data_IF_605565495710
#
_entry.id   IF_605565495710
#
_cell.length_a   1.000
_cell.length_b   1.000
_cell.length_c   1.000
_cell.angle_alpha   90.00
_cell.angle_beta   90.00
_cell.angle_gamma   90.00
#
_symmetry.space_group_name_H-M   'P 1'
#
loop_
_entity.id
_entity.type
_entity.pdbx_description
1 polymer ?
#
# COMPACT_ATOMS: atom_id res chain seq x y z
N UNK A 1 -49.11 26.90 43.66
CA UNK A 1 -49.58 25.50 43.75
C UNK A 1 -48.25 24.92 42.67
N UNK A 2 -46.76 24.25 43.40
CA UNK A 2 -45.55 24.52 42.75
C UNK A 2 -45.92 22.65 41.92
N UNK A 3 -45.75 22.73 40.67
CA UNK A 3 -45.47 21.16 40.13
C UNK A 3 -43.53 21.06 40.49
N UNK A 4 -42.99 20.81 41.37
CA UNK A 4 -42.18 20.17 41.92
C UNK A 4 -42.11 18.94 41.39
N UNK A 5 -41.30 18.34 40.41
CA UNK A 5 -40.89 17.35 39.38
C UNK A 5 -39.99 16.80 40.72
N UNK A 6 -40.02 15.47 40.93
CA UNK A 6 -39.13 14.82 41.80
C UNK A 6 -38.28 14.11 40.49
N UNK A 7 -36.90 14.47 40.57
CA UNK A 7 -36.03 13.30 39.64
C UNK A 7 -35.68 12.75 40.73
N UNK A 8 -35.85 11.12 40.62
CA UNK A 8 -34.73 10.34 41.04
C UNK A 8 -33.68 9.75 40.34
N UNK A 9 -33.12 10.09 40.60
CA UNK A 9 -31.48 10.05 40.01
C UNK A 9 -31.02 8.82 40.90
N UNK A 10 -31.08 7.62 40.06
CA UNK A 10 -30.05 6.30 40.23
C UNK A 10 -28.98 6.40 39.96
N UNK A 11 -27.78 6.88 40.64
CA UNK A 11 -26.47 6.17 40.22
C UNK A 11 -26.48 5.07 39.86
N UNK A 12 -26.22 4.71 38.70
CA UNK A 12 -26.12 3.67 38.18
C UNK A 12 -24.42 3.34 38.14
N UNK A 13 -23.95 2.62 39.33
CA UNK A 13 -22.99 1.63 39.67
C UNK A 13 -22.15 1.94 37.38
N UNK A 14 -21.22 2.82 37.38
CA UNK A 14 -21.01 2.88 36.56
C UNK A 14 -19.41 1.80 36.59
N UNK A 15 -19.61 0.27 35.92
CA UNK A 15 -18.68 -0.37 35.39
C UNK A 15 -17.93 -0.24 34.69
N UNK A 16 -16.88 0.69 34.80
CA UNK A 16 -15.98 1.09 34.42
C UNK A 16 -15.87 0.07 32.76
N UNK A 17 -16.50 -0.11 31.49
CA UNK A 17 -16.18 -0.13 30.46
C UNK A 17 -14.81 -0.41 29.67
N UNK A 18 -14.14 -1.51 30.50
CA UNK A 18 -12.45 -1.71 30.22
C UNK A 18 -12.64 -2.08 29.03
N UNK A 19 -12.73 -1.32 28.15
CA UNK A 19 -12.29 -1.55 26.40
C UNK A 19 -11.29 -0.85 26.45
N UNK A 20 -9.74 -1.14 26.12
CA UNK A 20 -8.68 -0.81 25.65
C UNK A 20 -9.09 -0.12 24.75
N UNK A 21 -8.70 1.48 24.83
CA UNK A 21 -9.05 2.67 23.82
C UNK A 21 -8.13 2.55 22.75
N UNK A 22 -7.83 1.54 22.63
CA UNK A 22 -6.36 1.18 20.98
C UNK A 22 -6.94 -0.35 20.42
N UNK A 23 -6.87 -0.41 19.48
CA UNK A 23 -6.90 -1.37 18.43
C UNK A 23 -5.66 -2.43 18.87
N UNK A 24 -5.68 -3.20 18.87
CA UNK A 24 -4.07 -4.56 19.43
C UNK A 24 -4.42 -5.30 17.96
N UNK A 25 -3.25 -5.41 17.84
CA UNK A 25 -2.62 -6.84 17.09
C UNK A 25 -2.01 -7.94 17.41
N UNK A 26 -2.27 -8.92 17.59
CA UNK A 26 -1.37 -10.17 17.54
C UNK A 26 -0.45 -10.12 16.60
N UNK A 27 0.87 -10.19 17.33
CA UNK A 27 1.80 -10.77 16.23
C UNK A 27 3.10 -11.54 16.64
N UNK A 28 3.37 -12.56 15.84
CA UNK A 28 4.62 -13.50 16.37
C UNK A 28 6.31 -12.95 16.44
N UNK A 29 6.64 -12.76 17.59
CA UNK A 29 7.89 -12.40 17.93
C UNK A 29 8.93 -13.01 17.09
N UNK A 30 9.52 -12.60 15.93
CA UNK A 30 10.55 -13.35 14.78
C UNK A 30 11.24 -12.42 15.12
N UNK A 31 11.80 -11.79 16.13
CA UNK A 31 12.90 -11.44 16.55
C UNK A 31 14.34 -12.39 16.49
N UNK A 32 15.34 -11.67 16.12
CA UNK A 32 16.72 -12.97 15.90
C UNK A 32 17.06 -13.52 16.85
N UNK A 33 16.63 -13.01 18.13
CA UNK A 33 17.12 -13.70 19.25
C UNK A 33 16.14 -15.04 19.65
N UNK A 34 14.77 -14.73 19.46
CA UNK A 34 13.36 -15.62 19.18
C UNK A 34 13.57 -16.53 18.55
N UNK A 35 14.43 -16.16 16.90
CA UNK A 35 14.33 -16.86 15.71
C UNK A 35 15.71 -17.98 16.46
N UNK A 36 16.74 -17.44 16.47
CA UNK A 36 18.16 -18.67 17.49
C UNK A 36 17.74 -19.26 18.78
N UNK A 37 16.76 -18.98 19.19
CA UNK A 37 16.52 -20.16 20.74
C UNK A 37 15.46 -20.73 19.99
N UNK A 38 14.31 -21.10 18.81
CA UNK A 38 13.85 -21.83 18.13
C UNK A 38 14.76 -22.59 17.30
N UNK A 39 15.71 -22.38 16.55
CA UNK A 39 16.91 -23.08 16.10
C UNK A 39 17.36 -23.83 17.30
N UNK A 40 17.93 -23.15 17.80
CA UNK A 40 18.45 -24.55 19.14
C UNK A 40 17.19 -26.01 19.91
N UNK A 41 16.59 -25.39 19.90
CA UNK A 41 15.54 -25.92 20.53
C UNK A 41 15.27 -27.07 19.69
N UNK A 42 15.02 -26.55 18.32
CA UNK A 42 14.72 -27.94 17.31
C UNK A 42 15.95 -28.98 16.94
N UNK A 43 17.57 -27.86 16.96
CA UNK A 43 18.18 -28.84 17.41
C UNK A 43 18.84 -29.67 18.65
N UNK A 44 17.82 -29.33 19.50
CA UNK A 44 18.08 -30.61 20.85
C UNK A 44 16.91 -31.14 21.44
N UNK A 45 16.02 -31.20 19.89
CA UNK A 45 14.64 -31.89 19.90
C UNK A 45 15.05 -33.07 19.16
N UNK A 46 14.63 -34.18 19.30
CA UNK A 46 15.23 -35.89 19.22
C UNK A 46 13.95 -35.89 18.38
N UNK A 47 14.38 -35.98 16.98
CA UNK A 47 13.44 -36.31 15.67
C UNK A 47 13.44 -37.95 15.64
N UNK A 48 14.26 -38.96 16.55
CA UNK A 48 14.03 -40.28 16.74
C UNK A 48 12.76 -41.20 17.38
N UNK A 49 11.83 -40.07 17.69
CA UNK A 49 10.73 -40.32 18.13
C UNK A 49 9.69 -40.81 17.02
N UNK A 50 10.05 -39.85 15.24
CA UNK A 50 9.13 -39.94 14.54
C UNK A 50 9.03 -41.40 13.64
N UNK A 51 10.22 -42.09 14.18
CA UNK A 51 10.47 -43.28 13.51
C UNK A 51 9.60 -44.78 14.12
N UNK A 52 9.08 -44.36 15.30
CA UNK A 52 8.30 -45.26 15.78
C UNK A 52 6.89 -45.53 15.02
N UNK A 53 6.09 -43.94 14.49
CA UNK A 53 5.27 -44.16 13.53
C UNK A 53 5.82 -45.14 12.28
N UNK A 54 4.08 -46.04 12.17
CA UNK A 54 4.34 -46.95 10.91
C UNK A 54 3.86 -46.77 9.84
N UNK A 55 3.00 -45.59 10.04
CA UNK A 55 2.38 -44.15 9.10
C UNK A 55 2.64 -43.15 8.85
N UNK A 56 3.23 -43.01 7.35
CA UNK A 56 3.28 -41.51 7.76
C UNK A 56 2.75 -40.25 7.29
N UNK A 57 1.36 -40.66 7.38
CA UNK A 57 0.68 -39.40 7.63
C UNK A 57 0.73 -39.37 9.06
N UNK A 58 0.82 -40.18 10.35
CA UNK A 58 0.78 -40.14 11.37
C UNK A 58 2.33 -39.53 12.00
N UNK A 59 3.22 -40.01 11.47
CA UNK A 59 4.52 -39.52 11.56
C UNK A 59 4.55 -37.70 11.23
N UNK A 60 4.22 -37.64 10.25
CA UNK A 60 3.82 -35.91 9.84
C UNK A 60 3.02 -34.98 10.09
N UNK A 61 1.94 -35.67 10.77
CA UNK A 61 1.09 -34.73 11.72
C UNK A 61 2.09 -34.77 13.20
N UNK A 62 3.13 -35.64 13.72
CA UNK A 62 3.51 -35.61 14.94
C UNK A 62 5.30 -34.84 15.05
N UNK A 63 5.63 -34.85 13.48
CA UNK A 63 6.28 -33.63 12.92
C UNK A 63 5.73 -32.41 13.32
N UNK A 64 4.90 -32.39 12.25
CA UNK A 64 4.39 -30.56 12.33
C UNK A 64 3.66 -30.10 14.00
N UNK A 65 3.23 -31.22 14.28
CA UNK A 65 3.05 -31.03 15.94
C UNK A 65 4.23 -30.23 16.85
N UNK A 66 5.48 -30.97 16.50
CA UNK A 66 6.33 -30.79 17.13
C UNK A 66 6.90 -29.20 16.45
N UNK A 67 7.18 -29.22 15.54
CA UNK A 67 7.56 -27.90 15.16
C UNK A 67 6.34 -26.42 15.36
N UNK A 68 5.32 -27.05 15.68
CA UNK A 68 4.18 -25.89 15.78
C UNK A 68 4.50 -25.72 17.59
N UNK A 69 5.04 -26.44 18.55
CA UNK A 69 4.88 -26.51 19.87
C UNK A 69 6.33 -25.73 20.00
N UNK A 70 7.51 -26.04 19.28
CA UNK A 70 8.79 -25.09 19.31
C UNK A 70 8.54 -23.43 19.34
N UNK A 71 7.83 -23.32 17.97
CA UNK A 71 7.60 -22.48 17.51
C UNK A 71 6.34 -21.24 18.42
N UNK A 72 5.56 -21.71 19.19
CA UNK A 72 4.84 -21.02 20.19
C UNK A 72 5.62 -20.78 21.06
N UNK A 73 6.50 -21.75 21.60
CA UNK A 73 7.56 -21.81 22.71
C UNK A 73 8.37 -20.67 23.02
N UNK A 74 8.87 -20.85 21.39
CA UNK A 74 10.02 -19.48 21.27
C UNK A 74 9.82 -18.19 20.54
N UNK A 75 8.47 -18.38 19.69
CA UNK A 75 8.44 -17.13 19.30
C UNK A 75 7.15 -16.58 19.72
N UNK A 76 6.98 -16.35 20.87
CA UNK A 76 6.05 -15.82 21.24
C UNK A 76 5.02 -14.59 20.88
N UNK A 77 3.27 -15.08 20.72
CA UNK A 77 2.90 -14.38 20.10
C UNK A 77 2.40 -13.00 21.28
N UNK A 78 2.49 -11.97 20.74
CA UNK A 78 2.65 -10.90 21.50
C UNK A 78 1.58 -10.19 21.03
N UNK A 79 0.77 -9.02 21.99
CA UNK A 79 -0.76 -8.07 21.63
C UNK A 79 0.85 -6.99 21.53
N UNK A 80 0.69 -6.20 20.03
CA UNK A 80 0.73 -4.75 19.77
C UNK A 80 -0.38 -3.63 19.64
N UNK A 81 0.15 -2.65 20.47
CA UNK A 81 -0.82 -1.75 20.20
C UNK A 81 -0.54 -1.18 18.82
N UNK A 82 -1.63 -0.97 18.18
CA UNK A 82 -1.83 -0.10 16.85
C UNK A 82 -1.84 1.29 17.02
N UNK A 83 -0.89 2.51 16.79
CA UNK A 83 -1.29 3.45 16.35
C UNK A 83 -2.20 3.83 15.78
N UNK A 84 -3.39 3.97 15.90
CA UNK A 84 -4.50 4.26 15.19
C UNK A 84 -4.90 5.94 15.19
N UNK A 85 -3.54 6.52 15.53
CA UNK A 85 -3.56 7.97 15.33
C UNK A 85 -2.67 8.21 14.36
N UNK A 86 -3.32 8.07 12.63
CA UNK A 86 -3.11 8.73 11.43
C UNK A 86 -2.96 9.98 11.88
N UNK A 87 -1.50 10.54 12.08
CA UNK A 87 -0.97 11.76 12.09
C UNK A 87 -1.01 12.10 10.63
N UNK A 88 -1.97 13.14 10.08
CA UNK A 88 -2.02 13.80 8.59
C UNK A 88 -0.60 14.10 8.28
N UNK A 89 -0.48 13.25 6.98
CA UNK A 89 1.13 14.00 6.31
C UNK A 89 0.67 15.41 6.38
N UNK A 90 1.15 16.23 6.96
CA UNK A 90 0.86 17.87 6.82
C UNK A 90 1.99 17.69 6.60
N UNK A 91 2.74 17.55 5.03
CA UNK A 91 3.85 17.98 4.30
C UNK A 91 3.13 19.40 3.77
N UNK A 92 4.01 20.40 4.68
CA UNK A 92 3.71 22.27 4.24
C UNK A 92 4.19 21.99 3.09
N UNK A 93 3.92 22.14 1.98
CA UNK A 93 4.23 22.29 0.49
C UNK A 93 3.59 24.18 0.46
N UNK A 94 2.63 24.45 0.50
CA UNK A 94 2.02 26.24 0.76
C UNK A 94 3.54 26.95 1.18
N UNK A 95 4.40 28.03 0.55
CA UNK A 95 5.21 28.95 1.03
C UNK A 95 4.46 30.19 0.81
N UNK A 96 5.23 31.55 1.73
CA UNK A 96 5.09 32.59 1.59
C UNK A 96 5.14 32.69 -0.06
N UNK A 97 6.07 32.92 -0.82
CA UNK A 97 6.58 32.86 -2.29
C UNK A 97 5.02 32.66 -2.91
N UNK A 98 4.18 31.51 -2.71
CA UNK A 98 3.13 30.81 -3.37
C UNK A 98 2.14 31.94 -3.20
N UNK A 99 2.18 32.17 -1.94
CA UNK A 99 0.96 33.11 -1.65
C UNK A 99 1.29 34.61 -2.28
N UNK A 100 2.61 35.12 -2.98
CA UNK A 100 2.80 36.30 -3.39
C UNK A 100 2.29 36.15 -4.78
N UNK A 101 2.64 35.18 -5.24
CA UNK A 101 2.18 34.83 -6.59
C UNK A 101 0.52 34.65 -6.82
N UNK A 102 -0.30 33.71 -6.31
CA UNK A 102 -1.56 33.95 -5.60
C UNK A 102 -2.19 35.17 -5.72
N UNK A 103 -1.23 36.03 -5.14
CA UNK A 103 -1.79 37.95 -4.60
C UNK A 103 -1.94 38.27 -6.65
N UNK A 104 -0.69 37.97 -7.71
CA UNK A 104 -0.81 38.16 -8.44
C UNK A 104 -2.16 37.67 -9.41
N UNK A 105 -1.61 36.15 -9.02
CA UNK A 105 -3.02 35.84 -9.75
C UNK A 105 -4.59 36.57 -9.74
N UNK A 106 -4.45 37.25 -8.56
CA UNK A 106 -6.04 37.91 -8.30
C UNK A 106 -5.52 39.71 -8.71
N UNK A 107 -4.73 40.06 -8.62
CA UNK A 107 -4.75 41.12 -9.35
C UNK A 107 -4.68 40.58 -10.93
N UNK A 108 -4.57 40.18 -11.12
CA UNK A 108 -4.43 40.27 -12.88
C UNK A 108 -5.78 40.06 -12.93
N UNK A 109 -6.17 38.62 -12.36
CA UNK A 109 -7.89 38.41 -12.57
C UNK A 109 -8.81 39.76 -12.38
N UNK A 110 -8.38 40.51 -11.93
CA UNK A 110 -9.57 41.72 -11.45
C UNK A 110 -9.46 43.49 -12.70
N UNK A 111 -7.92 43.00 -12.77
CA UNK A 111 -8.06 43.78 -14.40
C UNK A 111 -8.24 43.37 -15.37
N UNK A 112 -8.39 42.24 -15.38
CA UNK A 112 -8.84 41.64 -16.61
C UNK A 112 -10.51 41.69 -16.55
N UNK A 113 -11.10 41.72 -15.43
CA UNK A 113 -12.73 41.76 -15.23
C UNK A 113 -13.09 42.95 -15.35
N UNK A 114 -12.11 44.00 -14.70
CA UNK A 114 -12.50 45.72 -14.78
C UNK A 114 -11.93 45.94 -16.50
N UNK A 115 -11.72 45.42 -17.49
CA UNK A 115 -10.97 46.11 -18.81
C UNK A 115 -11.74 45.33 -19.74
N UNK A 116 -13.18 45.14 -19.57
CA UNK A 116 -13.95 44.46 -20.30
C UNK A 116 -14.48 45.35 -21.45
N UNK A 117 -15.01 45.47 -22.81
CA UNK A 117 -15.62 46.10 -23.33
C UNK A 117 -14.08 47.15 -23.63
N UNK A 118 -12.86 47.29 -23.44
CA UNK A 118 -12.16 48.20 -23.64
C UNK A 118 -10.67 47.93 -24.66
N UNK A 119 -10.57 48.46 -25.54
CA UNK A 119 -9.35 47.91 -26.22
C UNK A 119 -8.57 46.65 -25.89
N UNK A 120 -7.75 47.14 -24.22
CA UNK A 120 -6.85 46.45 -24.44
C UNK A 120 -7.68 45.48 -23.62
N UNK A 121 -8.84 44.92 -23.20
CA UNK A 121 -8.81 43.71 -22.89
C UNK A 121 -8.81 42.06 -23.17
N UNK A 122 -8.10 42.02 -24.74
CA UNK A 122 -7.27 41.05 -24.75
C UNK A 122 -6.04 40.95 -24.52
N UNK A 123 -5.41 41.99 -23.90
CA UNK A 123 -4.01 42.12 -23.72
C UNK A 123 -4.12 41.43 -22.08
N UNK A 124 -5.15 41.66 -21.35
CA UNK A 124 -4.99 41.62 -20.12
C UNK A 124 -5.48 40.07 -19.72
N UNK A 125 -6.64 39.68 -20.80
CA UNK A 125 -6.76 38.54 -20.74
C UNK A 125 -5.82 37.41 -20.64
N UNK A 126 -5.02 37.77 -21.67
CA UNK A 126 -3.55 37.09 -22.11
C UNK A 126 -2.18 37.31 -21.11
N UNK A 127 -2.47 37.86 -20.43
CA UNK A 127 -1.34 38.66 -19.18
C UNK A 127 -2.32 37.59 -17.97
N UNK A 128 -3.78 37.34 -17.55
CA UNK A 128 -4.11 36.70 -16.68
C UNK A 128 -3.62 35.44 -16.60
N UNK A 129 -4.36 34.82 -18.03
CA UNK A 129 -3.64 33.13 -18.49
C UNK A 129 -2.26 33.11 -18.25
N UNK A 130 -1.22 33.82 -18.50
CA UNK A 130 -0.29 33.76 -18.18
C UNK A 130 0.85 33.40 -16.77
N UNK A 131 0.27 34.30 -15.74
CA UNK A 131 0.10 34.39 -14.34
C UNK A 131 -0.31 32.92 -14.02
N UNK A 132 -1.89 32.93 -13.78
CA UNK A 132 -2.72 31.65 -13.36
C UNK A 132 -1.42 30.14 -14.05
N UNK A 133 -1.20 30.39 -15.18
CA UNK A 133 -0.01 29.18 -15.57
C UNK A 133 1.05 29.56 -15.03
N UNK A 134 2.11 30.33 -14.58
CA UNK A 134 2.93 30.17 -13.97
C UNK A 134 2.66 29.87 -12.70
N UNK A 135 1.47 30.53 -11.77
CA UNK A 135 0.79 30.02 -10.42
C UNK A 135 0.91 28.46 -10.19
N UNK A 136 0.20 27.56 -11.39
CA UNK A 136 0.07 26.36 -11.35
C UNK A 136 1.16 25.39 -11.83
N UNK A 137 2.00 25.98 -12.64
CA UNK A 137 3.62 25.29 -12.58
C UNK A 137 4.41 25.97 -10.89
N UNK A 138 4.58 26.66 -10.35
CA UNK A 138 4.74 26.77 -9.08
C UNK A 138 3.92 25.98 -7.89
N UNK A 139 2.87 25.63 -8.10
CA UNK A 139 2.33 24.73 -6.94
C UNK A 139 2.82 23.16 -7.19
N UNK A 140 2.67 22.88 -8.22
CA UNK A 140 3.50 21.51 -8.60
C UNK A 140 4.64 21.56 -8.13
N UNK A 141 6.18 22.10 -8.43
CA UNK A 141 7.16 22.29 -8.49
C UNK A 141 7.42 22.77 -6.89
N UNK A 142 6.68 23.37 -5.46
CA UNK A 142 6.45 23.20 -4.66
C UNK A 142 6.07 21.94 -3.92
N UNK A 143 5.48 21.35 -4.30
CA UNK A 143 4.72 20.17 -3.89
C UNK A 143 5.63 18.82 -4.03
N UNK A 144 6.49 19.31 -4.82
CA UNK A 144 7.57 17.91 -5.55
C UNK A 144 9.27 18.44 -4.54
N UNK A 145 9.07 19.56 -4.09
CA UNK A 145 9.89 20.04 -2.99
C UNK A 145 10.18 19.90 -1.81
N UNK A 146 8.41 19.88 -1.45
CA UNK A 146 7.89 19.50 0.18
C UNK A 146 8.07 17.97 0.05
N UNK A 147 7.59 16.86 -1.14
CA UNK A 147 7.82 15.68 -1.20
C UNK A 147 8.72 15.30 -0.84
N UNK A 148 10.13 15.97 -1.66
CA UNK A 148 11.45 15.57 -1.47
C UNK A 148 12.18 15.71 -0.25
N UNK A 149 11.50 17.07 0.29
CA UNK A 149 12.35 17.42 1.74
C UNK A 149 11.85 16.22 2.95
N UNK A 150 10.82 15.98 2.58
CA UNK A 150 9.97 15.38 3.63
C UNK A 150 10.42 13.67 3.47
N UNK A 151 10.84 13.23 2.35
CA UNK A 151 11.80 11.52 1.80
C UNK A 151 13.00 11.96 2.29
N UNK A 152 13.92 13.23 2.08
CA UNK A 152 15.19 13.14 2.77
C UNK A 152 15.59 13.42 4.01
N UNK A 153 14.49 13.78 4.79
CA UNK A 153 14.93 14.12 6.19
C UNK A 153 13.76 12.98 7.23
N UNK A 154 13.73 11.59 6.54
CA UNK A 154 13.17 10.77 7.09
C UNK A 154 13.59 9.47 7.28
N UNK A 155 13.90 9.51 8.85
CA UNK A 155 14.69 8.27 9.25
C UNK A 155 13.89 6.72 8.64
N UNK A 156 12.92 6.44 7.95
CA UNK A 156 12.73 5.53 6.72
C UNK A 156 12.32 5.99 5.58
N UNK A 157 13.53 6.23 4.92
CA UNK A 157 12.81 6.91 3.26
C UNK A 157 12.08 5.83 2.79
N UNK A 158 12.17 4.93 2.99
CA UNK A 158 11.33 4.17 2.04
C UNK A 158 9.80 4.07 2.12
N UNK A 159 9.61 3.99 3.67
CA UNK A 159 8.30 3.96 4.56
C UNK A 159 7.58 5.78 4.11
N UNK A 160 8.45 6.57 4.06
CA UNK A 160 7.65 7.78 3.75
C UNK A 160 7.45 7.63 2.26
N UNK A 161 7.84 7.11 1.36
CA UNK A 161 8.13 7.74 -0.22
C UNK A 161 6.90 6.73 -0.76
N UNK A 162 6.24 5.54 0.17
CA UNK A 162 5.39 4.83 0.35
C UNK A 162 4.22 5.64 1.09
N UNK A 163 4.03 6.54 1.70
CA UNK A 163 3.51 7.42 2.21
C UNK A 163 2.89 8.62 1.35
N UNK A 164 4.09 9.27 0.67
CA UNK A 164 3.80 10.05 -0.29
C UNK A 164 2.29 9.68 -1.57
N UNK A 165 3.46 8.39 -1.90
CA UNK A 165 2.71 7.76 -2.69
C UNK A 165 1.07 7.31 -2.87
N UNK A 166 0.82 6.37 -1.26
CA UNK A 166 -0.48 6.23 -1.00
C UNK A 166 -1.47 7.81 -0.76
N UNK A 167 -0.64 8.54 0.09
CA UNK A 167 -1.16 10.08 -0.52
C UNK A 167 -2.16 10.61 -1.43
N UNK A 168 -0.80 10.68 -2.67
CA UNK A 168 -1.11 11.02 -3.99
C UNK A 168 -2.27 9.95 -5.26
N UNK A 169 -2.09 8.68 -4.60
CA UNK A 169 -2.90 7.97 -5.32
C UNK A 169 -4.40 7.51 -4.71
N UNK A 170 -4.46 8.16 -3.61
CA UNK A 170 -5.77 8.69 -3.33
C UNK A 170 -6.47 7.04 -2.51
N UNK A 171 -7.19 6.99 -1.12
CA UNK A 171 -7.65 5.51 -0.90
C UNK A 171 -9.04 5.82 -1.62
N UNK A 172 -9.30 5.65 -2.67
CA UNK A 172 -10.28 5.88 -3.30
C UNK A 172 -9.83 4.37 -4.36
N UNK A 173 -10.11 3.84 -4.02
CA UNK A 173 -10.27 2.29 -4.86
C UNK A 173 -11.64 2.14 -4.74
N UNK A 174 -12.58 2.78 -5.66
CA UNK A 174 -13.62 2.67 -6.30
C UNK A 174 -13.94 1.13 -6.24
N UNK A 175 -14.77 0.39 -5.18
CA UNK A 175 -14.68 -0.71 -5.38
C UNK A 175 -15.91 -1.40 -6.60
N UNK A 176 -16.37 -0.05 -7.41
CA UNK A 176 -16.92 -0.70 -8.96
C UNK A 176 -15.84 -0.38 -9.70
N UNK A 177 -14.50 -0.79 -9.48
CA UNK A 177 -13.67 -0.95 -10.56
C UNK A 177 -13.03 -2.48 -10.71
N UNK A 178 -13.75 -3.38 -9.42
CA UNK A 178 -13.16 -4.98 -9.73
C UNK A 178 -13.72 -5.16 -10.49
N UNK A 179 -13.71 -5.21 -12.30
CA UNK A 179 -14.21 -5.93 -12.96
C UNK A 179 -13.80 -7.40 -12.65
N UNK A 180 -13.20 -8.20 -11.91
CA UNK A 180 -13.55 -10.08 -11.66
C UNK A 180 -14.15 -9.90 -10.42
N UNK A 181 -14.98 -10.23 -10.24
CA UNK A 181 -15.20 -10.92 -8.60
C UNK A 181 -14.62 -12.16 -7.94
N UNK A 182 -14.83 -12.65 -7.19
CA UNK A 182 -14.00 -13.75 -6.72
C UNK A 182 -14.24 -14.86 -7.22
N UNK A 183 -15.38 -15.28 -7.01
CA UNK A 183 -16.08 -16.04 -7.43
C UNK A 183 -16.43 -16.40 -9.24
N UNK A 184 -16.18 -15.34 -10.36
CA UNK A 184 -15.56 -15.31 -11.35
C UNK A 184 -14.56 -15.74 -11.30
N UNK A 185 -13.27 -15.10 -10.77
CA UNK A 185 -12.07 -15.75 -11.11
C UNK A 185 -11.98 -17.36 -10.52
N UNK A 186 -12.52 -17.80 -8.95
CA UNK A 186 -12.33 -19.15 -8.97
C UNK A 186 -13.12 -20.11 -9.86
N UNK A 187 -14.16 -19.80 -10.55
CA UNK A 187 -14.97 -20.72 -11.28
C UNK A 187 -13.93 -20.81 -12.61
N UNK A 188 -13.02 -19.73 -13.20
CA UNK A 188 -12.11 -19.65 -14.26
C UNK A 188 -12.03 -20.84 -14.06
N UNK A 189 -10.57 -20.69 -12.83
CA UNK A 189 -9.81 -21.31 -12.59
C UNK A 189 -9.98 -22.83 -12.10
N UNK A 190 -11.15 -23.43 -11.59
CA UNK A 190 -11.90 -24.49 -11.35
C UNK A 190 -12.24 -24.80 -12.82
N UNK A 191 -12.68 -24.30 -13.88
CA UNK A 191 -13.17 -25.32 -14.72
C UNK A 191 -12.27 -25.11 -15.96
N UNK A 192 -11.00 -24.40 -16.07
CA UNK A 192 -10.16 -24.45 -17.28
C UNK A 192 -9.74 -25.69 -17.41
N UNK A 193 -9.78 -26.83 -16.32
CA UNK A 193 -9.33 -28.05 -16.60
C UNK A 193 -10.51 -28.76 -17.79
N UNK A 194 -11.38 -28.79 -17.11
CA UNK A 194 -12.67 -29.38 -17.81
C UNK A 194 -13.34 -28.72 -19.34
N UNK A 195 -12.82 -26.88 -19.36
CA UNK A 195 -12.74 -26.95 -20.66
C UNK A 195 -11.78 -26.76 -21.40
N UNK A 196 -10.69 -27.42 -21.14
CA UNK A 196 -9.12 -27.82 -21.91
C UNK A 196 -9.38 -29.40 -22.41
N UNK A 197 -10.12 -29.93 -21.19
CA UNK A 197 -10.57 -31.60 -22.05
C UNK A 197 -11.74 -31.47 -22.92
N UNK A 198 -12.88 -30.73 -22.73
CA UNK A 198 -14.03 -30.70 -24.03
C UNK A 198 -13.45 -29.72 -25.42
N UNK A 199 -12.38 -28.93 -25.07
CA UNK A 199 -11.98 -28.45 -26.18
C UNK A 199 -10.84 -29.69 -27.26
N UNK A 200 -10.81 -30.72 -26.19
CA UNK A 200 -9.56 -32.11 -26.34
C UNK A 200 -9.86 -32.81 -27.42
N UNK A 201 -10.73 -32.30 -28.15
CA UNK A 201 -10.73 -33.60 -30.00
C UNK A 201 -9.33 -32.69 -30.98
N UNK A 202 -9.26 -31.72 -30.74
CA UNK A 202 -7.43 -31.15 -31.06
C UNK A 202 -6.54 -31.41 -29.48
N UNK A 203 -5.45 -32.52 -29.65
CA UNK A 203 -4.25 -32.83 -29.45
C UNK A 203 -3.39 -31.12 -29.55
N UNK A 204 -3.01 -30.32 -28.65
CA UNK A 204 -2.11 -29.54 -28.98
C UNK A 204 -1.21 -30.17 -29.65
N UNK A 205 -1.04 -29.90 -30.97
CA UNK A 205 0.46 -29.73 -31.35
C UNK A 205 1.72 -29.30 -30.52
N UNK A 206 2.67 -29.81 -30.74
CA UNK A 206 3.89 -29.79 -29.71
C UNK A 206 4.54 -28.14 -30.21
N UNK A 207 4.27 -28.03 -31.06
CA UNK A 207 4.35 -26.18 -31.94
C UNK A 207 3.30 -25.39 -31.74
N UNK A 208 2.27 -25.32 -30.54
CA UNK A 208 1.26 -24.69 -30.44
C UNK A 208 1.21 -23.79 -29.22
N UNK A 209 2.48 -23.89 -28.02
CA UNK A 209 2.68 -23.19 -27.39
C UNK A 209 4.09 -22.48 -27.72
N UNK A 210 4.93 -22.77 -29.00
CA UNK A 210 5.36 -22.23 -29.22
C UNK A 210 5.14 -21.11 -30.34
N UNK A 211 3.52 -21.38 -31.06
CA UNK A 211 3.13 -20.31 -31.89
C UNK A 211 2.45 -19.19 -31.15
N UNK A 212 1.76 -19.03 -29.86
CA UNK A 212 1.38 -18.46 -29.20
C UNK A 212 2.37 -17.56 -28.51
N UNK A 213 3.46 -17.84 -28.13
CA UNK A 213 5.20 -17.05 -28.15
C UNK A 213 4.85 -16.24 -28.99
N UNK A 214 5.44 -17.37 -30.12
CA UNK A 214 5.56 -16.07 -31.08
C UNK A 214 4.75 -15.51 -31.74
N UNK A 215 3.69 -15.43 -32.06
CA UNK A 215 2.81 -14.53 -31.94
C UNK A 215 2.49 -13.18 -30.69
N UNK A 216 2.86 -13.61 -29.49
CA UNK A 216 2.64 -12.53 -28.70
C UNK A 216 4.21 -11.68 -28.55
N UNK A 217 5.46 -12.19 -29.09
CA UNK A 217 6.46 -11.12 -29.28
C UNK A 217 5.88 -10.77 -30.57
N UNK A 218 5.66 -11.25 -31.87
CA UNK A 218 5.43 -10.39 -33.37
C UNK A 218 4.38 -9.56 -32.41
N UNK A 219 3.76 -9.40 -32.45
CA UNK A 219 2.69 -8.51 -31.40
C UNK A 219 3.15 -7.12 -30.52
N UNK A 220 4.21 -7.61 -29.88
CA UNK A 220 5.15 -6.61 -28.94
C UNK A 220 5.53 -5.76 -29.19
N UNK A 221 6.58 -6.01 -30.51
CA UNK A 221 7.75 -5.37 -31.49
C UNK A 221 7.85 -3.81 -31.26
N UNK A 222 7.12 -3.16 -30.70
CA UNK A 222 7.29 -1.67 -30.78
C UNK A 222 7.27 -0.78 -29.39
N UNK A 223 7.05 -1.22 -28.32
CA UNK A 223 7.06 -0.87 -26.99
C UNK A 223 8.54 -0.90 -25.92
N UNK A 224 8.93 -2.14 -25.75
CA UNK A 224 10.36 -1.86 -24.82
C UNK A 224 11.59 -2.78 -25.14
N UNK A 225 12.24 -2.33 -25.25
CA UNK A 225 13.41 -2.92 -25.75
C UNK A 225 13.88 -3.33 -24.15
N UNK A 226 13.83 -3.73 -23.42
CA UNK A 226 14.61 -3.97 -22.19
C UNK A 226 15.75 -4.96 -22.27
N UNK A 227 16.63 -4.09 -22.27
CA UNK A 227 18.42 -4.01 -22.67
C UNK A 227 18.78 -4.38 -21.05
N UNK A 228 19.38 -5.43 -20.81
CA UNK A 228 20.30 -6.18 -19.76
C UNK A 228 21.39 -5.37 -19.42
N UNK A 229 21.35 -4.76 -18.42
CA UNK A 229 22.92 -4.00 -18.30
C UNK A 229 23.60 -5.08 -17.28
N UNK A 230 24.98 -5.14 -17.11
CA UNK A 230 25.82 -5.66 -16.38
C UNK A 230 25.58 -4.84 -15.36
N UNK A 231 25.20 -4.95 -14.10
CA UNK A 231 25.59 -4.65 -12.42
C UNK A 231 26.72 -4.38 -12.46
N UNK A 232 27.67 -3.47 -11.83
CA UNK A 232 29.24 -3.22 -10.95
C UNK A 232 29.11 -3.44 -9.84
N UNK A 233 30.19 -3.78 -9.33
CA UNK A 233 30.27 -3.27 -7.67
C UNK A 233 30.09 -1.71 -7.16
N UNK A 234 30.46 -0.70 -8.17
CA UNK A 234 30.36 0.37 -8.44
C UNK A 234 29.06 1.20 -8.30
N UNK A 235 28.11 0.31 -9.25
CA UNK A 235 26.90 0.73 -9.05
C UNK A 235 25.70 0.54 -7.89
N UNK A 236 26.72 -0.83 -7.29
CA UNK A 236 25.75 -1.22 -5.77
C UNK A 236 26.36 -0.56 -5.05
N UNK A 237 27.54 0.07 -5.16
CA UNK A 237 28.09 1.12 -3.53
C UNK A 237 27.31 2.80 -3.77
N UNK A 238 26.87 3.26 -5.28
CA UNK A 238 25.74 4.10 -5.15
C UNK A 238 24.62 3.98 -4.91
N UNK A 239 23.71 2.57 -4.49
CA UNK A 239 22.86 2.18 -3.93
C UNK A 239 22.64 2.45 -2.37
N UNK A 240 24.25 2.50 -1.45
CA UNK A 240 23.54 2.62 -0.25
C UNK A 240 24.30 4.01 0.36
#
# INVERSE_FOLDING_TARGET
>A
SDHARVFAKFDGLSLSDNRPKYKTRTIRDLTPRAIFRFREHLRQSSLSQLNKHTDAELAFDNFMLLMKNSLNECCKLKETKINTVERPNNIKWYTPELQEIKKFVVTFYDRFKNSKGTSNENNYKKDYANVKRLYRHRINYFKKIANEKYIKNSSNKCKAAWKVIKSETGSRINYNDIVINSSSFNNYFTNLVSELDLKSNMRPSQNRAIELVENYISNFNDRYTLTWQKITTVDILKAV
#
